data_IF_405635831410
#
_entry.id   IF_405635831410
#
_cell.length_a   1.000
_cell.length_b   1.000
_cell.length_c   1.000
_cell.angle_alpha   90.00
_cell.angle_beta   90.00
_cell.angle_gamma   90.00
#
_symmetry.space_group_name_H-M   'P 1'
#
loop_
_entity.id
_entity.type
_entity.pdbx_description
1 polymer ?
#
# COMPACT_ATOMS: atom_id res chain seq x y z
N UNK A 1 28.93 -6.02 -16.84
CA UNK A 1 27.42 -5.59 -17.41
C UNK A 1 26.93 -5.19 -16.19
N UNK A 2 26.59 -3.59 -16.47
CA UNK A 2 26.25 -2.31 -16.18
C UNK A 2 25.38 -2.02 -15.64
N UNK A 3 24.32 -2.08 -14.40
CA UNK A 3 22.96 -1.04 -13.36
C UNK A 3 21.84 -1.44 -14.69
N UNK A 4 20.77 -2.12 -13.62
CA UNK A 4 19.64 -2.39 -14.10
C UNK A 4 19.06 -0.89 -13.94
N UNK A 5 18.57 -0.24 -15.44
CA UNK A 5 17.96 1.28 -15.58
C UNK A 5 16.75 1.16 -14.70
N UNK A 6 16.76 1.54 -13.44
CA UNK A 6 15.73 1.84 -12.38
C UNK A 6 15.12 3.11 -12.74
N UNK A 7 14.21 3.44 -13.32
CA UNK A 7 13.64 3.86 -14.20
C UNK A 7 13.29 5.15 -13.01
N UNK A 8 13.52 6.97 -13.05
CA UNK A 8 13.46 7.43 -12.00
C UNK A 8 12.06 7.10 -11.02
N UNK A 9 10.70 6.73 -11.62
CA UNK A 9 9.48 6.42 -11.40
C UNK A 9 9.65 5.27 -10.23
N UNK A 10 10.63 4.42 -10.71
CA UNK A 10 10.48 2.88 -9.45
C UNK A 10 11.10 3.68 -8.52
N UNK A 11 11.76 4.42 -8.56
CA UNK A 11 12.31 5.12 -6.88
C UNK A 11 11.62 5.39 -6.24
N UNK A 12 10.91 6.95 -6.86
CA UNK A 12 9.64 7.24 -6.63
C UNK A 12 8.73 6.52 -5.39
N UNK A 13 8.34 5.27 -6.82
CA UNK A 13 7.52 4.23 -5.89
C UNK A 13 7.56 3.94 -4.77
N UNK A 14 9.02 3.06 -4.49
CA UNK A 14 9.69 2.52 -3.82
C UNK A 14 9.80 3.43 -2.55
N UNK A 15 10.47 4.61 -2.78
CA UNK A 15 10.49 5.83 -1.49
C UNK A 15 9.17 6.14 -0.94
N UNK A 16 7.84 6.15 -2.06
CA UNK A 16 7.02 6.32 -1.90
C UNK A 16 5.92 5.36 -0.42
N UNK A 17 6.31 3.57 -1.44
CA UNK A 17 5.71 2.51 -0.11
C UNK A 17 6.37 2.49 1.30
N UNK A 18 7.58 3.01 0.88
CA UNK A 18 8.74 3.14 1.87
C UNK A 18 7.74 3.99 3.26
N UNK A 19 7.35 5.50 2.87
CA UNK A 19 6.94 6.35 3.52
C UNK A 19 5.29 6.05 3.94
N UNK A 20 4.93 5.07 3.44
CA UNK A 20 3.43 4.57 3.69
C UNK A 20 3.72 3.36 4.58
N UNK A 21 4.29 2.50 4.69
CA UNK A 21 4.62 1.76 5.34
C UNK A 21 5.32 2.13 6.87
N UNK A 22 6.06 3.09 6.61
CA UNK A 22 6.57 3.43 8.08
C UNK A 22 4.99 4.46 8.79
N UNK A 23 4.34 5.34 7.85
CA UNK A 23 3.26 5.61 8.55
C UNK A 23 1.94 4.67 9.21
N UNK A 24 1.82 3.32 8.28
CA UNK A 24 0.90 2.46 8.34
C UNK A 24 1.61 1.63 9.86
N UNK A 25 2.70 1.42 10.02
CA UNK A 25 3.55 0.73 11.43
C UNK A 25 3.19 1.12 12.47
N UNK A 26 3.77 3.03 12.43
CA UNK A 26 3.43 3.40 13.01
C UNK A 26 1.81 3.94 14.05
N UNK A 27 0.63 4.23 13.01
CA UNK A 27 -0.54 4.24 13.42
C UNK A 27 -1.35 2.86 13.57
N UNK A 28 -0.75 1.52 13.26
CA UNK A 28 -1.00 0.13 14.05
C UNK A 28 -0.59 -0.14 15.36
N UNK A 29 0.89 0.70 15.71
CA UNK A 29 1.57 0.55 16.76
C UNK A 29 1.51 1.22 18.03
N UNK A 30 0.31 2.48 17.82
CA UNK A 30 -0.16 3.00 18.60
C UNK A 30 -1.59 2.23 18.67
N UNK A 31 -1.88 1.94 18.30
CA UNK A 31 -3.54 1.45 18.56
C UNK A 31 -3.92 0.05 18.02
N UNK A 32 -3.01 -1.08 18.64
CA UNK A 32 -3.13 -2.17 17.59
C UNK A 32 -4.67 -2.95 17.79
N UNK A 33 -5.43 -2.76 18.95
CA UNK A 33 -7.09 -3.66 19.46
C UNK A 33 -7.47 -2.28 18.29
N UNK A 34 -7.68 -1.66 17.94
CA UNK A 34 -8.39 -0.36 17.34
C UNK A 34 -8.99 -0.77 15.90
N UNK A 35 -7.77 -1.58 15.15
CA UNK A 35 -8.03 -1.68 13.37
C UNK A 35 -8.13 -3.44 13.46
N UNK A 36 -9.02 -3.48 13.10
CA UNK A 36 -9.40 -5.01 12.77
C UNK A 36 -8.42 -6.01 11.68
N UNK A 37 -8.41 -4.97 10.44
CA UNK A 37 -8.36 -5.81 9.44
C UNK A 37 -7.32 -4.14 8.25
N UNK A 38 -6.34 -4.21 7.62
CA UNK A 38 -6.22 -3.37 6.71
C UNK A 38 -6.64 -3.61 5.18
N UNK A 39 -7.09 -2.68 4.45
CA UNK A 39 -7.27 -2.78 2.88
C UNK A 39 -6.41 -2.11 2.14
N UNK A 40 -5.77 -2.54 1.22
CA UNK A 40 -4.89 -1.78 0.33
C UNK A 40 -5.34 -1.38 -1.11
N UNK A 41 -5.21 -0.17 -1.39
CA UNK A 41 -5.76 -0.01 -2.82
C UNK A 41 -4.84 0.90 -3.64
N UNK A 42 -4.04 0.43 -4.74
CA UNK A 42 -3.19 1.61 -5.31
C UNK A 42 -2.91 0.53 -6.67
N UNK A 43 -2.88 1.51 -7.70
CA UNK A 43 -2.09 0.91 -9.32
C UNK A 43 -1.41 -0.37 -8.83
N UNK A 44 -1.10 -1.04 -10.00
CA UNK A 44 -0.77 -2.96 -9.58
C UNK A 44 0.91 -2.58 -9.26
N UNK A 45 1.66 -1.59 -9.90
CA UNK A 45 3.17 -1.07 -9.62
C UNK A 45 3.08 -0.65 -8.12
N UNK A 46 2.50 0.26 -7.58
CA UNK A 46 2.96 0.46 -6.54
C UNK A 46 2.65 -0.08 -5.36
N UNK A 47 0.85 -1.09 -5.72
CA UNK A 47 1.16 -2.63 -4.77
C UNK A 47 2.41 -3.78 -4.83
N UNK A 48 2.63 -3.61 -5.83
CA UNK A 48 3.70 -4.59 -5.64
C UNK A 48 5.15 -3.82 -4.67
N UNK A 49 5.30 -2.56 -4.96
CA UNK A 49 6.50 -1.96 -4.15
C UNK A 49 5.82 -2.04 -2.39
N UNK A 50 4.29 -1.38 -2.35
CA UNK A 50 4.44 -1.93 -0.83
C UNK A 50 4.00 -3.41 -0.20
N UNK A 51 4.26 -4.05 -1.42
CA UNK A 51 4.21 -5.61 -0.70
C UNK A 51 5.92 -5.93 -0.46
N UNK A 52 6.63 -5.74 -1.33
CA UNK A 52 8.05 -5.68 -0.61
C UNK A 52 8.44 -5.03 0.02
N UNK A 53 8.01 -3.69 1.06
CA UNK A 53 8.37 -3.02 1.81
C UNK A 53 7.30 -3.55 2.83
N UNK A 54 6.43 -4.31 3.14
CA UNK A 54 6.00 -4.74 4.13
C UNK A 54 6.26 -5.70 5.11
N UNK A 55 6.26 -5.37 6.00
CA UNK A 55 6.76 -5.66 7.13
C UNK A 55 5.70 -7.00 7.45
N UNK A 56 6.59 -8.25 8.28
CA UNK A 56 6.01 -9.28 8.82
C UNK A 56 4.16 -9.36 9.73
N UNK A 57 4.49 -7.83 10.55
CA UNK A 57 3.77 -7.67 11.01
C UNK A 57 1.76 -7.19 10.39
N UNK A 58 2.50 -6.32 9.56
CA UNK A 58 1.20 -5.78 8.91
C UNK A 58 0.68 -6.74 8.05
N UNK A 59 1.21 -7.37 7.45
CA UNK A 59 1.15 -8.61 6.50
C UNK A 59 0.13 -9.50 6.82
N UNK A 60 -0.01 -9.49 8.07
CA UNK A 60 -1.20 -10.56 8.61
C UNK A 60 -2.19 -9.45 9.21
N UNK A 61 -2.51 -8.84 8.70
CA UNK A 61 -3.44 -8.32 9.17
C UNK A 61 -4.11 -7.52 7.72
N UNK A 62 -3.91 -7.56 6.36
CA UNK A 62 -3.94 -7.36 5.48
C UNK A 62 -5.39 -8.37 4.81
N UNK A 63 -6.32 -8.22 4.77
CA UNK A 63 -7.27 -8.90 4.11
C UNK A 63 -7.69 -8.92 2.64
N UNK A 64 -7.29 -7.60 2.71
CA UNK A 64 -7.87 -7.78 0.90
C UNK A 64 -6.61 -6.38 0.12
N UNK A 65 -6.46 -6.50 -0.96
CA UNK A 65 -5.27 -5.78 -1.74
C UNK A 65 -6.37 -5.74 -3.49
N UNK A 66 -6.47 -4.62 -3.83
CA UNK A 66 -7.21 -4.20 -4.93
C UNK A 66 -6.28 -3.34 -5.93
N UNK A 67 -6.48 -3.65 -6.96
CA UNK A 67 -4.99 -3.50 -8.17
C UNK A 67 -6.08 -2.46 -8.71
N UNK A 68 -6.34 -1.41 -8.68
CA UNK A 68 -6.78 -0.80 -9.01
C UNK A 68 -6.66 1.23 -8.83
N UNK A 69 -6.22 1.91 -9.53
CA UNK A 69 -5.96 3.12 -9.62
C UNK A 69 -7.52 3.87 -9.24
N UNK A 70 -7.55 4.62 -7.95
CA UNK A 70 -8.62 5.12 -7.30
C UNK A 70 -8.20 6.93 -7.00
N UNK A 71 -7.21 7.67 -7.38
CA UNK A 71 -6.58 8.85 -7.22
C UNK A 71 -7.94 9.65 -6.95
N UNK A 72 -8.35 10.25 -8.63
CA UNK A 72 -8.99 10.76 -9.25
C UNK A 72 -10.82 10.24 -8.81
N UNK A 73 -11.11 9.17 -8.35
CA UNK A 73 -12.15 8.77 -7.85
C UNK A 73 -12.82 9.52 -6.19
N UNK A 74 -14.33 9.40 -6.72
CA UNK A 74 -14.62 10.25 -5.25
C UNK A 74 -15.17 8.74 -3.80
N UNK A 75 -15.07 9.32 -2.51
CA UNK A 75 -15.47 8.29 -1.70
C UNK A 75 -16.62 7.43 -2.19
N UNK A 76 -17.77 7.55 -2.89
CA UNK A 76 -18.83 6.17 -3.11
C UNK A 76 -17.72 5.48 -4.06
N UNK A 77 -17.06 5.80 -5.08
CA UNK A 77 -16.75 4.89 -6.06
C UNK A 77 -15.24 3.96 -5.45
N UNK A 78 -14.78 4.98 -4.65
CA UNK A 78 -13.91 4.00 -3.44
C UNK A 78 -14.11 2.75 -2.66
N UNK A 79 -15.51 3.31 -1.58
CA UNK A 79 -16.05 2.51 -0.78
C UNK A 79 -16.71 1.06 -1.90
N UNK A 80 -17.77 1.13 -3.29
CA UNK A 80 -18.20 0.44 -3.78
C UNK A 80 -16.87 -0.37 -4.46
N UNK A 81 -15.59 0.31 -4.80
CA UNK A 81 -14.60 -0.71 -5.06
C UNK A 81 -13.93 -1.70 -4.16
N UNK A 82 -14.11 -1.23 -2.97
CA UNK A 82 -13.41 -1.66 -1.97
C UNK A 82 -14.31 -3.05 -1.12
N UNK A 83 -15.60 -2.80 -1.07
CA UNK A 83 -16.29 -3.27 -0.06
C UNK A 83 -17.62 -4.20 -0.70
N UNK A 84 -17.97 -3.93 -2.39
CA UNK A 84 -18.35 -4.53 -3.18
C UNK A 84 -17.95 -5.99 -3.41
#
# INVERSE_FOLDING_TARGET
MFEPHTSLKDIEHKEAAKSVIKHLEKAVGHDQAKYKELIIVAEPQMLGCVRHELKNGLKKMITKEIAKDLVQHNAEAVERAVFS
#
